data_IF_502839711442
#
_entry.id   IF_502839711442
#
_cell.length_a   1.000
_cell.length_b   1.000
_cell.length_c   1.000
_cell.angle_alpha   90.00
_cell.angle_beta   90.00
_cell.angle_gamma   90.00
#
_symmetry.space_group_name_H-M   'P 1'
#
loop_
_entity.id
_entity.type
_entity.pdbx_description
1 polymer ?
#
# COMPACT_ATOMS: atom_id res chain seq x y z
N UNK A 1 -21.96 -25.13 9.67
CA UNK A 1 -20.99 -25.93 10.02
C UNK A 1 -20.09 -25.27 11.07
N UNK A 2 -19.81 -26.23 11.84
CA UNK A 2 -18.86 -25.99 13.55
C UNK A 2 -18.02 -25.50 13.30
N UNK A 3 -17.67 -24.25 14.20
CA UNK A 3 -16.31 -23.74 14.09
C UNK A 3 -15.33 -24.38 14.43
N UNK A 4 -14.24 -24.44 13.58
CA UNK A 4 -13.11 -25.23 13.70
C UNK A 4 -12.09 -24.74 14.68
N UNK A 5 -11.52 -25.49 15.38
CA UNK A 5 -10.91 -24.34 16.75
C UNK A 5 -9.78 -23.46 16.54
N UNK A 6 -8.76 -23.13 15.25
CA UNK A 6 -8.31 -22.12 14.35
C UNK A 6 -9.56 -21.55 14.14
N UNK A 7 -11.08 -21.28 13.86
CA UNK A 7 -12.06 -20.21 13.27
C UNK A 7 -12.04 -19.84 15.01
N UNK A 8 -12.53 -20.37 16.26
CA UNK A 8 -12.51 -19.90 17.38
C UNK A 8 -11.13 -18.96 18.29
N UNK A 9 -10.12 -19.52 17.84
CA UNK A 9 -9.14 -18.60 18.07
C UNK A 9 -8.79 -17.59 17.75
N UNK A 10 -9.11 -17.22 15.98
CA UNK A 10 -9.00 -16.30 15.24
C UNK A 10 -10.00 -15.32 15.70
N UNK A 11 -11.03 -15.42 15.87
CA UNK A 11 -12.21 -14.99 16.22
C UNK A 11 -12.29 -13.81 17.70
N UNK A 12 -11.44 -14.75 18.71
CA UNK A 12 -11.14 -14.08 19.89
C UNK A 12 -10.18 -12.91 19.61
N UNK A 13 -8.76 -13.47 19.00
CA UNK A 13 -7.62 -12.74 18.95
C UNK A 13 -8.25 -11.47 17.66
N UNK A 14 -9.05 -11.13 17.34
CA UNK A 14 -9.43 -10.25 15.98
C UNK A 14 -10.19 -9.21 16.83
N UNK A 15 -10.46 -9.56 18.06
CA UNK A 15 -11.74 -8.54 19.12
C UNK A 15 -10.45 -7.83 19.95
N UNK A 16 -8.95 -8.29 20.27
CA UNK A 16 -8.57 -7.42 21.07
C UNK A 16 -7.90 -6.71 20.03
N UNK A 17 -7.72 -5.48 20.50
CA UNK A 17 -6.90 -3.97 20.17
C UNK A 17 -5.92 -4.33 20.10
N UNK A 18 -5.32 -3.60 18.56
CA UNK A 18 -3.78 -3.57 18.61
C UNK A 18 -3.17 -2.37 19.10
N UNK A 19 -2.14 -2.49 19.74
CA UNK A 19 -0.91 -1.28 19.96
C UNK A 19 0.26 -1.44 19.24
N UNK A 20 0.46 -0.91 18.06
CA UNK A 20 1.10 -0.49 17.09
C UNK A 20 2.20 0.49 17.65
N UNK A 21 3.42 -0.32 18.19
CA UNK A 21 4.43 0.44 18.70
C UNK A 21 5.32 1.09 17.87
N UNK A 22 5.55 0.65 16.71
CA UNK A 22 6.41 1.39 15.41
C UNK A 22 6.11 1.65 14.40
N UNK A 23 5.77 2.74 13.65
CA UNK A 23 5.37 3.13 12.42
C UNK A 23 6.03 4.49 11.51
N UNK A 24 6.22 4.15 10.19
CA UNK A 24 6.65 4.99 9.48
C UNK A 24 5.71 5.85 8.63
N UNK A 25 4.18 5.94 8.95
CA UNK A 25 3.32 6.67 8.48
C UNK A 25 3.79 8.45 8.05
N UNK A 26 3.04 8.89 6.59
CA UNK A 26 3.53 9.93 6.39
C UNK A 26 1.75 10.71 7.39
N UNK A 27 1.93 11.72 7.94
CA UNK A 27 0.85 12.54 8.41
C UNK A 27 -0.28 12.62 7.27
N UNK A 28 -1.71 12.39 7.92
CA UNK A 28 -2.84 12.86 6.86
C UNK A 28 -2.84 14.02 6.38
N UNK A 29 -2.54 14.78 7.09
CA UNK A 29 -2.31 16.49 6.83
C UNK A 29 -1.60 16.32 5.32
N UNK A 30 0.11 15.45 5.40
CA UNK A 30 0.50 15.84 4.58
C UNK A 30 -0.08 14.46 2.94
N UNK A 31 -0.92 13.55 3.19
CA UNK A 31 -1.16 12.67 2.23
C UNK A 31 -2.50 13.49 1.74
N UNK A 32 -3.41 14.21 2.68
CA UNK A 32 -3.89 15.30 2.07
C UNK A 32 -3.48 16.33 1.22
N UNK A 33 -2.60 16.73 0.92
CA UNK A 33 -1.64 17.35 0.20
C UNK A 33 -0.66 16.95 -0.83
N UNK A 34 -1.24 15.68 -1.39
CA UNK A 34 -0.35 14.71 -1.89
C UNK A 34 -1.05 13.84 -2.88
N UNK A 35 -0.68 14.03 -4.20
CA UNK A 35 -1.56 13.55 -5.23
C UNK A 35 -1.11 12.27 -4.83
N UNK A 36 -2.29 10.92 -5.06
CA UNK A 36 -2.32 9.80 -5.03
C UNK A 36 -3.12 8.61 -5.87
N UNK A 37 -2.10 7.85 -6.36
CA UNK A 37 -2.52 6.91 -7.21
C UNK A 37 -2.38 5.19 -6.74
N UNK A 38 -2.57 4.35 -7.77
CA UNK A 38 -2.25 3.32 -7.38
C UNK A 38 -0.63 2.79 -6.97
N UNK A 39 0.04 3.36 -8.08
CA UNK A 39 1.57 2.91 -7.31
C UNK A 39 1.91 4.03 -6.63
N UNK A 40 1.04 4.47 -5.51
CA UNK A 40 1.78 4.70 -3.99
C UNK A 40 1.76 3.93 -3.27
N UNK A 41 1.15 2.40 -3.74
CA UNK A 41 0.97 1.50 -2.99
C UNK A 41 2.25 0.65 -2.96
N UNK A 42 2.97 1.05 -4.14
CA UNK A 42 4.43 0.34 -4.40
C UNK A 42 5.57 1.08 -3.71
N UNK A 43 6.18 1.64 -2.52
CA UNK A 43 6.65 2.00 -1.99
C UNK A 43 7.81 1.06 -0.79
N UNK A 44 9.41 0.89 -0.76
CA UNK A 44 9.91 0.36 0.04
C UNK A 44 9.84 -1.90 -0.58
N UNK A 45 9.46 -2.44 0.40
CA UNK A 45 9.58 -3.59 -0.39
C UNK A 45 9.18 -4.17 -1.34
N UNK A 46 8.24 -3.94 -1.70
CA UNK A 46 6.97 -4.30 -2.53
C UNK A 46 8.31 -3.92 -3.95
N UNK A 47 8.96 -2.71 -3.76
CA UNK A 47 9.77 -2.42 -4.86
C UNK A 47 11.04 -3.22 -5.36
N UNK A 48 11.73 -3.74 -3.98
CA UNK A 48 12.23 -4.61 -3.83
C UNK A 48 12.43 -5.72 -4.74
N UNK A 49 11.02 -6.44 -4.81
CA UNK A 49 10.39 -7.42 -5.37
C UNK A 49 10.45 -7.51 -6.76
N UNK A 50 9.81 -5.89 -7.28
CA UNK A 50 9.76 -5.60 -8.89
C UNK A 50 11.27 -6.04 -8.99
N UNK A 51 11.98 -5.54 -8.14
CA UNK A 51 13.83 -5.46 -9.14
C UNK A 51 14.37 -6.91 -9.16
N UNK A 52 13.88 -7.16 -8.18
CA UNK A 52 14.26 -8.71 -8.14
C UNK A 52 14.14 -10.02 -8.90
N UNK A 53 12.89 -9.38 -9.22
CA UNK A 53 12.11 -9.99 -10.38
C UNK A 53 12.62 -9.86 -11.72
N UNK A 54 13.04 -8.84 -11.83
CA UNK A 54 14.17 -8.32 -13.28
C UNK A 54 13.56 -7.02 -13.82
N UNK A 55 13.25 -6.05 -12.92
CA UNK A 55 12.48 -4.85 -13.58
C UNK A 55 13.72 -3.87 -12.88
N UNK A 56 14.20 -2.98 -14.26
CA UNK A 56 15.43 -2.26 -13.76
C UNK A 56 15.37 -0.84 -12.73
N UNK A 57 16.53 -0.38 -12.15
CA UNK A 57 15.83 0.60 -11.58
C UNK A 57 15.40 1.99 -12.32
N UNK A 58 15.75 2.22 -13.67
CA UNK A 58 15.14 3.01 -14.35
C UNK A 58 13.37 2.95 -14.78
N UNK A 59 13.13 1.66 -14.67
CA UNK A 59 11.75 1.27 -15.26
C UNK A 59 10.99 1.39 -13.67
N UNK A 60 11.72 0.94 -13.02
CA UNK A 60 11.03 1.34 -11.23
C UNK A 60 10.96 3.30 -11.21
N UNK A 61 12.22 3.72 -11.19
CA UNK A 61 11.77 5.26 -11.60
C UNK A 61 10.75 5.90 -12.16
N UNK A 62 10.80 5.43 -13.56
CA UNK A 62 9.58 5.69 -14.29
C UNK A 62 8.20 5.42 -13.98
N UNK A 63 7.64 4.33 -13.33
CA UNK A 63 6.43 3.84 -12.66
C UNK A 63 6.30 5.18 -11.15
N UNK A 64 7.14 5.88 -10.81
CA UNK A 64 7.16 6.66 -9.98
C UNK A 64 6.69 8.22 -10.46
N UNK A 65 7.26 8.14 -11.52
CA UNK A 65 7.60 9.50 -12.24
C UNK A 65 6.07 9.88 -12.53
N UNK A 66 6.22 11.53 -12.47
CA UNK A 66 4.90 12.46 -12.97
C UNK A 66 4.18 12.60 -13.96
N UNK A 67 5.17 12.32 -14.89
CA UNK A 67 5.21 12.80 -16.42
C UNK A 67 4.96 11.92 -17.34
N UNK A 68 4.58 10.32 -16.47
CA UNK A 68 4.31 9.30 -17.57
C UNK A 68 2.55 9.06 -17.19
N UNK A 69 2.00 8.49 -18.02
CA UNK A 69 0.67 8.04 -17.79
C UNK A 69 0.26 7.32 -17.29
N UNK A 70 -1.18 7.10 -16.14
CA UNK A 70 -1.18 5.57 -15.42
C UNK A 70 -1.26 4.52 -16.11
N UNK A 71 -1.39 4.69 -17.53
CA UNK A 71 -1.59 3.43 -18.45
C UNK A 71 -0.13 2.86 -19.02
N UNK A 72 0.45 3.78 -19.45
CA UNK A 72 1.81 3.57 -19.98
C UNK A 72 2.57 2.92 -18.71
N UNK A 73 2.60 3.68 -17.25
CA UNK A 73 3.20 3.02 -16.20
C UNK A 73 2.54 1.30 -15.73
N UNK A 74 1.44 1.24 -15.89
CA UNK A 74 0.75 -0.02 -16.07
C UNK A 74 1.20 -1.79 -17.09
N UNK A 75 1.57 -1.20 -17.83
CA UNK A 75 1.80 -1.60 -19.06
C UNK A 75 3.39 -2.15 -18.83
N UNK A 76 3.76 -0.95 -18.90
CA UNK A 76 5.58 -1.57 -17.89
C UNK A 76 5.96 -2.12 -16.75
N UNK A 77 5.05 -2.19 -15.98
CA UNK A 77 4.92 -2.70 -14.60
C UNK A 77 4.12 -4.32 -14.61
N UNK A 78 2.63 -4.64 -15.01
CA UNK A 78 2.00 -5.52 -15.18
C UNK A 78 3.37 -7.09 -15.41
N UNK A 79 4.02 -7.15 -16.18
CA UNK A 79 5.05 -8.03 -16.78
C UNK A 79 5.56 -8.34 -15.16
N UNK A 80 6.23 -7.46 -14.54
CA UNK A 80 6.86 -8.07 -13.07
C UNK A 80 5.84 -8.17 -12.03
N UNK A 81 4.78 -7.67 -11.80
CA UNK A 81 3.63 -7.52 -10.98
C UNK A 81 3.30 -9.22 -11.05
N UNK A 82 3.19 -9.94 -12.16
CA UNK A 82 2.62 -11.24 -12.38
C UNK A 82 3.75 -12.47 -11.78
N UNK A 83 5.09 -11.55 -11.67
CA UNK A 83 6.43 -12.31 -11.02
C UNK A 83 6.17 -12.66 -9.77
N UNK A 84 5.89 -11.08 -8.90
CA UNK A 84 5.51 -10.98 -7.53
C UNK A 84 4.62 -10.81 -6.86
N UNK A 85 3.29 -11.06 -7.26
CA UNK A 85 1.69 -11.58 -6.86
C UNK A 85 2.13 -12.08 -5.60
N UNK A 86 2.53 -13.35 -5.55
CA UNK A 86 2.29 -14.04 -5.02
C UNK A 86 3.37 -14.11 -3.48
N UNK A 87 4.04 -13.15 -3.77
CA UNK A 87 5.25 -12.30 -2.60
C UNK A 87 4.92 -12.09 -1.57
N UNK A 88 5.15 -11.93 -0.10
CA UNK A 88 4.82 -11.20 0.87
C UNK A 88 3.74 -9.93 1.05
N UNK A 89 4.81 -9.23 0.38
CA UNK A 89 4.43 -7.79 0.21
C UNK A 89 3.67 -7.45 -0.76
N UNK A 90 3.62 -8.14 -1.85
CA UNK A 90 2.39 -7.98 -2.91
C UNK A 90 0.91 -8.50 -2.55
N UNK A 91 0.94 -9.76 -1.29
CA UNK A 91 -0.13 -10.02 -0.59
C UNK A 91 -0.68 -9.38 0.47
N UNK A 92 -0.02 -8.18 0.74
CA UNK A 92 -0.33 -7.50 1.88
C UNK A 92 -0.90 -6.33 1.22
N UNK A 93 -0.61 -6.08 -0.30
CA UNK A 93 -1.24 -5.10 -1.28
C UNK A 93 -2.26 -5.64 -1.64
N UNK A 94 -2.67 -6.82 -1.76
CA UNK A 94 -3.97 -7.21 -2.47
C UNK A 94 -5.06 -7.40 -1.19
N UNK A 95 -4.54 -8.05 0.24
CA UNK A 95 -5.02 -7.39 1.15
C UNK A 95 -6.26 -6.01 1.36
N UNK A 96 -5.21 -5.47 1.15
CA UNK A 96 -6.05 -3.61 1.53
C UNK A 96 -6.56 -3.27 -0.14
N UNK A 97 -6.53 -3.63 -0.93
CA UNK A 97 -6.67 -3.49 -2.26
C UNK A 97 -8.27 -4.29 -2.31
N UNK A 98 -8.21 -5.52 -1.57
CA UNK A 98 -9.82 -6.31 -1.39
C UNK A 98 -10.63 -5.50 -0.36
N UNK A 99 -10.17 -5.18 1.05
CA UNK A 99 -10.53 -4.99 2.40
C UNK A 99 -10.50 -3.67 2.45
N UNK A 100 -9.83 -2.86 2.06
CA UNK A 100 -10.52 -1.06 1.83
C UNK A 100 -10.67 -0.89 0.74
N UNK A 101 -10.52 -1.41 -0.19
CA UNK A 101 -10.96 -0.61 -1.64
C UNK A 101 -11.87 -1.71 -2.67
N UNK A 102 -12.45 -2.91 -2.23
CA UNK A 102 -13.33 -4.02 -2.79
C UNK A 102 -13.16 -4.36 -3.93
N UNK A 103 -11.77 -4.18 -3.92
CA UNK A 103 -11.09 -5.12 -5.35
C UNK A 103 -10.44 -6.29 -5.35
N UNK A 104 -11.00 -6.93 -5.45
CA UNK A 104 -9.94 -8.69 -5.16
C UNK A 104 -9.19 -9.07 -5.72
N UNK A 105 -8.88 -8.41 -6.87
CA UNK A 105 -7.51 -8.67 -7.23
C UNK A 105 -6.62 -7.66 -8.30
N UNK A 106 -5.40 -7.65 -8.62
CA UNK A 106 -4.96 -6.32 -9.21
C UNK A 106 -4.79 -6.86 -10.62
N UNK A 107 -5.04 -6.73 -11.54
CA UNK A 107 -4.89 -7.04 -13.20
C UNK A 107 -4.96 -6.04 -13.71
N UNK A 108 -4.98 -6.12 -15.34
CA UNK A 108 -5.25 -4.86 -16.47
C UNK A 108 -6.64 -4.66 -16.51
N UNK A 109 -8.03 -5.17 -15.87
CA UNK A 109 -8.88 -4.86 -15.42
C UNK A 109 -9.69 -4.05 -14.56
N UNK A 110 -8.94 -4.20 -13.53
CA UNK A 110 -9.05 -3.83 -11.89
C UNK A 110 -7.94 -2.74 -11.46
N UNK A 111 -6.76 -2.38 -12.28
CA UNK A 111 -5.77 -1.35 -11.13
C UNK A 111 -6.35 0.19 -11.76
N UNK A 112 -6.84 0.26 -12.86
CA UNK A 112 -7.74 1.66 -12.53
C UNK A 112 -8.53 2.12 -12.07
N UNK A 113 -9.42 1.13 -12.19
CA UNK A 113 -10.81 1.46 -10.60
C UNK A 113 -9.76 1.76 -9.05
N UNK A 114 -8.86 0.76 -8.98
CA UNK A 114 -8.39 0.85 -7.57
C UNK A 114 -7.55 1.99 -7.46
N UNK A 115 -6.84 2.31 -8.53
CA UNK A 115 -6.63 3.73 -8.76
C UNK A 115 -7.40 4.94 -8.08
N UNK A 116 -8.47 4.78 -8.94
CA UNK A 116 -9.86 6.14 -8.58
C UNK A 116 -10.19 5.84 -7.47
N UNK A 117 -10.25 4.62 -6.25
CA UNK A 117 -10.71 4.66 -5.52
C UNK A 117 -9.44 4.94 -4.18
N UNK A 118 -8.27 4.43 -4.35
CA UNK A 118 -7.22 5.42 -3.53
C UNK A 118 -7.37 6.91 -3.86
N UNK A 119 -7.23 7.62 -4.73
CA UNK A 119 -7.16 8.87 -5.25
C UNK A 119 -8.67 9.05 -4.34
N UNK A 120 -9.41 8.83 -4.55
CA UNK A 120 -10.93 9.05 -3.51
C UNK A 120 -11.08 8.65 -2.42
N UNK A 121 -9.80 7.85 -1.71
CA UNK A 121 -9.63 7.44 -0.23
C UNK A 121 -8.75 9.12 0.48
N UNK A 122 -8.70 10.19 -0.42
CA UNK A 122 -7.47 11.48 -0.32
C UNK A 122 -8.31 12.25 0.41
N UNK A 123 -9.25 12.01 1.79
CA UNK A 123 -9.80 12.64 2.92
C UNK A 123 -9.88 12.76 3.78
N UNK A 124 -10.06 13.80 4.81
CA UNK A 124 -9.93 13.83 6.07
C UNK A 124 -10.67 12.88 6.84
N UNK A 125 -10.10 12.13 7.89
CA UNK A 125 -10.76 11.24 8.54
C UNK A 125 -10.68 9.28 7.73
N UNK A 126 -9.60 9.53 6.70
CA UNK A 126 -9.16 8.17 6.43
C UNK A 126 -7.75 7.48 7.20
N UNK A 127 -7.40 8.34 7.61
CA UNK A 127 -6.39 7.43 8.80
C UNK A 127 -7.29 7.03 10.16
N UNK A 128 -8.62 7.68 10.24
CA UNK A 128 -9.53 6.90 11.46
C UNK A 128 -9.92 5.67 10.67
N UNK A 129 -10.57 5.94 9.59
CA UNK A 129 -10.89 4.67 9.09
C UNK A 129 -10.51 3.47 8.93
N UNK A 130 -9.48 3.43 8.32
CA UNK A 130 -8.25 2.44 8.44
C UNK A 130 -7.82 1.77 10.05
N UNK A 131 -7.44 2.48 10.76
CA UNK A 131 -6.53 2.40 11.88
C UNK A 131 -7.71 1.66 12.87
N UNK A 132 -8.63 2.52 13.18
CA UNK A 132 -9.33 2.32 14.21
C UNK A 132 -10.55 1.32 13.70
N UNK A 133 -11.21 1.68 12.45
CA UNK A 133 -12.54 1.27 12.07
C UNK A 133 -12.21 -0.38 11.40
N UNK A 134 -11.20 -0.40 10.13
CA UNK A 134 -11.01 -1.48 9.80
C UNK A 134 -10.07 -2.50 10.86
N UNK A 135 -9.23 -1.72 10.90
CA UNK A 135 -7.82 -2.34 11.64
C UNK A 135 -7.78 -2.82 13.23
N UNK A 136 -8.91 -2.26 13.75
CA UNK A 136 -8.66 -2.38 15.48
C UNK A 136 -7.48 -1.95 15.99
N UNK A 137 -6.71 -0.97 16.00
CA UNK A 137 -5.81 -0.56 16.10
C UNK A 137 -5.98 0.75 17.05
N UNK A 138 -5.68 0.56 18.46
CA UNK A 138 -5.92 1.59 19.72
C UNK A 138 -5.11 2.57 19.75
N UNK A 139 -3.87 2.64 19.17
CA UNK A 139 -2.62 3.26 19.46
C UNK A 139 -1.74 2.83 17.95
N UNK A 140 -0.59 4.05 17.41
CA UNK A 140 0.32 3.79 16.87
C UNK A 140 1.19 4.69 17.24
N UNK A 141 2.08 4.03 17.63
CA UNK A 141 3.57 5.25 17.52
C UNK A 141 4.35 5.69 16.08
N UNK A 142 4.53 6.40 16.02
CA UNK A 142 4.89 7.15 14.97
C UNK A 142 5.88 7.80 14.85
N UNK A 143 6.93 7.07 13.83
CA UNK A 143 8.25 7.45 14.20
C UNK A 143 8.35 8.37 12.63
N UNK A 144 7.90 10.16 13.02
CA UNK A 144 7.97 10.97 11.46
C UNK A 144 9.43 10.96 11.42
N UNK A 145 10.04 10.77 10.57
CA UNK A 145 11.06 11.18 9.71
C UNK A 145 10.99 12.79 9.19
N UNK A 146 11.09 13.61 10.00
CA UNK A 146 11.06 15.18 9.26
C UNK A 146 11.45 15.13 8.02
N UNK A 147 10.88 15.45 6.64
CA UNK A 147 11.41 15.56 5.27
C UNK A 147 12.52 16.63 5.28
N UNK A 148 12.23 17.82 6.00
CA UNK A 148 12.87 18.96 5.72
C UNK A 148 14.31 18.91 5.80
N UNK A 149 14.89 17.83 6.36
CA UNK A 149 16.50 17.66 6.48
C UNK A 149 16.94 16.14 4.94
N UNK A 150 16.14 15.71 4.17
CA UNK A 150 16.65 15.20 3.31
C UNK A 150 17.04 16.36 1.25
N UNK A 151 17.79 16.16 1.90
CA UNK A 151 18.57 17.02 0.46
C UNK A 151 17.87 16.27 -0.47
N UNK A 152 17.32 17.09 -1.72
CA UNK A 152 16.66 16.46 -3.10
C UNK A 152 17.42 15.10 -3.82
N UNK A 153 18.31 14.79 -3.10
CA UNK A 153 18.84 13.67 -3.59
C UNK A 153 18.20 12.28 -2.62
N UNK A 154 16.88 11.43 -2.39
CA UNK A 154 17.07 10.03 -2.02
C UNK A 154 17.62 9.20 -2.01
N UNK A 155 18.17 8.43 -1.20
CA UNK A 155 19.10 7.46 -1.23
C UNK A 155 18.45 6.21 -2.46
N UNK A 156 18.60 6.07 -3.43
CA UNK A 156 18.39 4.46 -3.91
C UNK A 156 18.17 3.55 -3.01
N UNK A 157 17.48 2.83 -2.91
CA UNK A 157 17.47 1.87 -2.45
C UNK A 157 17.16 0.75 -3.62
#
# INVERSE_FOLDING_TARGET
MEENLYQRIRTEIEKIPLVDTHEHFMLEKERLNTRIDFFYLFPHYASSDLVSSGMSPEALDEIWSSEVSLEDKWDKFEPYWKNIKNTSYARALLIAARDLFEIEDINKSTWGKLSEKIASSNREGWYRYVLKEKANIDVSIVDYLDTGSRKKEAPRI
#
